data_IF_147633398581
#
_entry.id   IF_147633398581
#
_cell.length_a   1.000
_cell.length_b   1.000
_cell.length_c   1.000
_cell.angle_alpha   90.00
_cell.angle_beta   90.00
_cell.angle_gamma   90.00
#
_symmetry.space_group_name_H-M   'P 1'
#
loop_
_entity.id
_entity.type
_entity.pdbx_description
1 polymer ?
#
# COMPACT_ATOMS: atom_id res chain seq x y z
N UNK A 1 -0.54 -13.52 -13.52
CA UNK A 1 0.17 -12.77 -12.30
C UNK A 1 0.18 -13.65 -11.79
N UNK A 2 1.88 -13.53 -11.09
CA UNK A 2 1.82 -14.11 -9.89
C UNK A 2 0.67 -13.95 -8.55
N UNK A 3 0.66 -15.18 -7.81
CA UNK A 3 -0.68 -15.13 -6.67
C UNK A 3 0.16 -14.69 -5.84
N UNK A 4 0.00 -13.22 -5.80
CA UNK A 4 0.30 -12.65 -4.90
C UNK A 4 -0.91 -12.81 -3.34
N UNK A 5 -0.20 -13.70 -2.29
CA UNK A 5 -0.74 -14.07 -1.40
C UNK A 5 -0.56 -12.40 -0.09
N UNK A 6 -1.79 -12.15 0.67
CA UNK A 6 -1.45 -11.38 1.71
C UNK A 6 -1.69 -11.00 3.19
N UNK A 7 -1.52 -11.72 3.98
CA UNK A 7 -1.24 -12.27 5.24
C UNK A 7 -1.75 -11.04 6.22
N UNK A 8 -2.63 -11.29 6.98
CA UNK A 8 -2.74 -10.66 8.42
C UNK A 8 -1.38 -11.42 9.45
N UNK A 9 -1.68 -10.44 10.50
CA UNK A 9 -0.61 -10.36 11.29
C UNK A 9 -0.40 -12.36 12.08
N UNK A 10 -2.15 -12.78 11.96
CA UNK A 10 -1.98 -14.49 12.66
C UNK A 10 -2.03 -14.85 11.47
N UNK A 11 -1.97 -14.99 10.59
CA UNK A 11 -1.16 -15.82 9.41
C UNK A 11 -2.29 -16.21 8.44
N UNK A 12 -3.81 -15.30 8.75
CA UNK A 12 -4.80 -15.54 7.91
C UNK A 12 -4.58 -14.71 6.36
N UNK A 13 -4.92 -15.39 5.45
CA UNK A 13 -4.95 -14.57 3.84
C UNK A 13 -5.85 -13.92 4.11
N UNK A 14 -5.65 -12.67 3.81
CA UNK A 14 -6.84 -11.30 2.84
C UNK A 14 -7.41 -12.36 1.68
N UNK A 15 -9.14 -12.39 1.73
CA UNK A 15 -9.96 -12.59 0.99
C UNK A 15 -9.13 -12.01 -0.51
N UNK A 16 -9.56 -12.72 -1.20
CA UNK A 16 -9.37 -12.05 -2.60
C UNK A 16 -9.80 -11.36 -3.38
N UNK A 17 -10.64 -10.43 -3.07
CA UNK A 17 -11.80 -9.19 -3.50
C UNK A 17 -11.13 -8.35 -2.40
N UNK A 18 -10.97 -8.33 -1.61
CA UNK A 18 -10.32 -7.10 -0.65
C UNK A 18 -8.81 -7.00 -1.29
N UNK A 19 -7.83 -8.04 -1.41
CA UNK A 19 -7.08 -8.13 -2.43
C UNK A 19 -7.36 -7.32 -3.71
N UNK A 20 -8.09 -7.44 -4.45
CA UNK A 20 -8.52 -6.93 -5.56
C UNK A 20 -8.48 -5.90 -5.73
N UNK A 21 -9.17 -5.06 -4.73
CA UNK A 21 -9.57 -3.68 -4.84
C UNK A 21 -8.16 -2.47 -4.13
N UNK A 22 -7.23 -3.47 -3.12
CA UNK A 22 -6.05 -2.95 -2.73
C UNK A 22 -5.36 -2.43 -4.03
N UNK A 23 -5.05 -3.70 -4.77
CA UNK A 23 -4.67 -3.50 -6.14
C UNK A 23 -4.92 -2.15 -7.38
N UNK A 24 -5.88 -2.50 -7.36
CA UNK A 24 -6.58 -1.45 -7.86
C UNK A 24 -6.62 -0.03 -7.42
N UNK A 25 -6.94 0.21 -6.23
CA UNK A 25 -6.76 1.33 -5.46
C UNK A 25 -5.37 2.67 -5.92
N UNK A 26 -4.34 1.02 -5.59
CA UNK A 26 -2.89 1.76 -5.76
C UNK A 26 -3.03 2.45 -7.17
N UNK A 27 -2.96 0.93 -7.98
CA UNK A 27 -3.18 1.72 -9.66
C UNK A 27 -3.63 3.18 -9.94
N UNK A 28 -4.83 3.12 -9.39
CA UNK A 28 -5.57 4.68 -9.59
C UNK A 28 -4.86 5.29 -8.73
N UNK A 29 -4.51 5.65 -7.45
CA UNK A 29 -3.61 6.27 -7.16
C UNK A 29 -2.05 6.87 -7.73
N UNK A 30 -1.57 5.84 -8.66
CA UNK A 30 -0.12 5.97 -9.26
C UNK A 30 -0.62 6.84 -10.61
N UNK A 31 -1.46 6.49 -11.34
CA UNK A 31 -2.26 6.97 -12.58
C UNK A 31 -2.63 8.52 -12.31
N UNK A 32 -3.38 8.68 -11.23
CA UNK A 32 -3.71 9.82 -10.99
C UNK A 32 -2.40 10.92 -10.72
N UNK A 33 -1.77 10.83 -10.07
CA UNK A 33 -0.58 11.01 -9.58
C UNK A 33 0.80 11.37 -11.11
N UNK A 34 0.39 10.56 -12.39
CA UNK A 34 1.43 10.18 -13.46
C UNK A 34 0.63 11.68 -14.11
N UNK A 35 -0.81 11.60 -14.27
CA UNK A 35 -1.48 12.48 -14.51
C UNK A 35 -1.37 13.60 -14.34
N UNK A 36 -1.04 14.21 -13.36
CA UNK A 36 -1.01 15.52 -12.48
C UNK A 36 0.79 16.10 -12.82
N UNK A 37 1.46 15.14 -13.72
CA UNK A 37 2.52 15.42 -13.66
C UNK A 37 4.02 15.25 -12.64
N UNK A 38 3.23 14.36 -11.41
CA UNK A 38 4.17 13.97 -10.78
C UNK A 38 5.25 12.85 -10.95
N UNK A 39 6.93 12.60 -10.66
CA UNK A 39 7.78 11.75 -10.66
C UNK A 39 7.39 10.63 -9.55
N UNK A 40 7.46 10.94 -8.73
CA UNK A 40 7.19 10.52 -6.86
C UNK A 40 6.24 10.73 -6.02
N UNK A 41 6.25 10.09 -5.50
CA UNK A 41 4.51 9.87 -4.07
C UNK A 41 5.24 9.65 -3.57
N UNK A 42 5.06 10.77 -1.79
CA UNK A 42 5.61 10.43 -0.76
C UNK A 42 4.31 10.00 0.36
N UNK A 43 4.36 8.99 1.30
CA UNK A 43 3.32 8.09 1.83
C UNK A 43 3.97 8.86 3.38
N UNK A 44 3.67 9.73 4.03
CA UNK A 44 4.15 9.87 5.58
C UNK A 44 2.69 9.88 6.49
N UNK A 45 2.62 9.23 7.67
CA UNK A 45 1.89 9.32 8.42
C UNK A 45 2.39 8.68 9.70
N UNK A 46 1.41 7.94 10.64
CA UNK A 46 1.67 7.23 12.07
C UNK A 46 0.80 6.33 11.97
N UNK A 47 1.65 4.77 12.10
CA UNK A 47 0.21 3.48 12.28
C UNK A 47 -0.24 3.59 13.49
N UNK A 48 -1.38 3.18 13.09
CA UNK A 48 -2.62 2.99 14.20
C UNK A 48 -1.25 2.93 15.68
N UNK A 49 -1.81 3.18 16.78
CA UNK A 49 -1.67 3.02 18.43
C UNK A 49 -1.71 1.82 18.77
N UNK A 50 -2.80 1.21 18.34
CA UNK A 50 -3.12 -0.59 18.76
C UNK A 50 -3.68 -0.72 17.35
N UNK A 51 -2.59 -0.90 16.38
CA UNK A 51 -2.63 -2.23 15.12
C UNK A 51 -1.72 -3.08 15.00
N UNK A 52 -2.74 -4.22 14.64
CA UNK A 52 -1.34 -5.29 15.10
C UNK A 52 -0.13 -5.39 14.09
N UNK A 53 0.22 -4.63 13.37
CA UNK A 53 1.56 -4.65 12.40
C UNK A 53 2.49 -5.07 13.40
N UNK A 54 3.38 -5.32 12.68
CA UNK A 54 5.22 -4.90 13.69
C UNK A 54 5.60 -4.46 14.29
N UNK A 55 4.82 -2.91 14.41
CA UNK A 55 5.26 -1.51 14.47
C UNK A 55 4.36 -0.72 14.77
N UNK A 56 3.40 -0.67 15.93
CA UNK A 56 2.59 0.35 16.12
C UNK A 56 3.25 1.47 16.76
N UNK A 57 2.17 2.58 16.16
CA UNK A 57 2.57 4.22 16.53
C UNK A 57 3.95 4.14 16.24
N UNK A 58 4.35 3.84 15.36
CA UNK A 58 5.78 4.28 14.64
C UNK A 58 5.15 5.18 13.29
N UNK A 59 5.82 6.27 13.07
CA UNK A 59 5.74 6.54 11.54
C UNK A 59 6.39 6.20 10.60
N UNK A 60 5.82 5.98 9.54
CA UNK A 60 5.38 5.40 8.22
C UNK A 60 6.34 7.08 7.36
N UNK A 61 7.31 6.53 6.27
CA UNK A 61 7.09 7.08 5.14
C UNK A 61 8.16 6.85 4.40
N UNK A 62 7.16 6.67 2.98
CA UNK A 62 7.47 5.39 2.23
C UNK A 62 7.40 6.20 0.74
N UNK A 63 8.38 6.06 -0.20
CA UNK A 63 8.79 7.11 -1.53
C UNK A 63 8.34 5.90 -2.42
N UNK A 64 7.69 6.08 -3.22
CA UNK A 64 7.31 5.51 -4.56
C UNK A 64 7.76 6.33 -5.62
N UNK A 65 9.01 5.95 -6.05
CA UNK A 65 9.26 6.12 -7.79
C UNK A 65 8.34 5.82 -8.38
N UNK A 66 7.44 6.74 -9.07
CA UNK A 66 6.04 6.32 -10.12
C UNK A 66 7.25 5.98 -11.88
N UNK A 67 8.64 6.48 -12.07
CA UNK A 67 8.81 5.57 -13.41
C UNK A 67 9.39 4.30 -13.11
N UNK A 68 9.19 3.86 -12.81
CA UNK A 68 9.33 1.86 -12.54
C UNK A 68 8.13 1.32 -12.13
N UNK A 69 6.83 2.24 -12.13
CA UNK A 69 5.69 1.27 -12.15
C UNK A 69 4.58 1.96 -13.79
#
# INVERSE_FOLDING_TARGET
>A
MENITVYNSAGGSLENEILGTVLNNKTELINAAKDLGYDKLRITGDRVPNSSSASPGKSIDLTLNLNNY
#
